data_IF_590950216421
#
_entry.id   IF_590950216421
#
_cell.length_a   1.000
_cell.length_b   1.000
_cell.length_c   1.000
_cell.angle_alpha   90.00
_cell.angle_beta   90.00
_cell.angle_gamma   90.00
#
_symmetry.space_group_name_H-M   'P 1'
#
loop_
_entity.id
_entity.type
_entity.pdbx_description
1 polymer ?
#
# COMPACT_ATOMS: atom_id res chain seq x y z
N UNK A 1 -36.08 58.02 24.38
CA UNK A 1 -36.27 56.70 23.76
C UNK A 1 -34.77 56.25 22.96
N UNK A 2 -34.25 55.49 23.57
CA UNK A 2 -32.85 54.99 22.94
C UNK A 2 -32.79 53.50 22.64
N UNK A 3 -32.64 53.42 21.09
CA UNK A 3 -32.98 51.75 20.71
C UNK A 3 -31.14 51.42 20.72
N UNK A 4 -31.19 50.68 21.34
CA UNK A 4 -29.69 49.96 21.09
C UNK A 4 -29.59 48.72 19.84
N UNK A 5 -29.76 48.77 18.91
CA UNK A 5 -29.36 47.49 18.12
C UNK A 5 -28.33 46.79 18.24
N UNK A 6 -28.57 45.67 18.88
CA UNK A 6 -27.00 44.59 19.03
C UNK A 6 -26.96 44.48 17.59
N UNK A 7 -26.04 43.90 17.18
CA UNK A 7 -25.73 43.35 16.18
C UNK A 7 -24.95 42.18 16.78
N UNK A 8 -25.99 40.72 16.36
CA UNK A 8 -25.23 39.65 16.03
C UNK A 8 -24.12 39.21 15.63
N UNK A 9 -23.11 38.85 15.67
CA UNK A 9 -22.16 38.39 14.63
C UNK A 9 -22.09 36.90 14.47
N UNK A 10 -22.84 36.42 13.83
CA UNK A 10 -22.49 35.19 14.16
C UNK A 10 -21.44 34.70 12.85
N UNK A 11 -20.09 34.60 13.81
CA UNK A 11 -18.88 33.76 13.33
C UNK A 11 -19.57 32.15 12.84
N UNK A 12 -19.71 31.98 11.80
CA UNK A 12 -19.65 30.97 11.20
C UNK A 12 -18.52 30.51 10.78
N UNK A 13 -17.99 29.63 11.32
CA UNK A 13 -16.43 28.80 11.80
C UNK A 13 -17.11 27.43 10.68
N UNK A 14 -16.40 27.93 9.29
CA UNK A 14 -16.25 26.94 8.35
C UNK A 14 -15.48 26.14 8.72
N UNK A 15 -15.71 24.98 9.46
CA UNK A 15 -14.62 23.72 9.47
C UNK A 15 -14.03 23.26 8.03
N UNK A 16 -12.88 23.71 7.52
CA UNK A 16 -12.24 22.84 6.69
C UNK A 16 -11.79 21.81 7.18
N UNK A 17 -13.23 20.55 7.04
CA UNK A 17 -12.48 19.69 6.88
C UNK A 17 -11.28 19.04 5.69
N UNK A 18 -9.56 18.96 6.40
CA UNK A 18 -8.65 18.44 5.68
C UNK A 18 -9.16 16.80 5.28
N UNK A 19 -9.35 16.55 4.28
CA UNK A 19 -9.67 15.54 3.76
C UNK A 19 -7.82 14.69 4.33
N UNK A 20 -7.92 13.52 5.02
CA UNK A 20 -7.02 13.05 5.23
C UNK A 20 -6.35 12.72 4.41
N UNK A 21 -4.98 12.66 4.31
CA UNK A 21 -4.00 12.26 3.47
C UNK A 21 -3.49 11.03 3.71
N UNK A 22 -3.41 10.16 2.47
CA UNK A 22 -3.20 8.69 2.78
C UNK A 22 -1.87 8.29 3.73
N UNK A 23 -1.75 8.12 4.86
CA UNK A 23 -0.49 7.51 5.94
C UNK A 23 0.36 6.59 4.75
N UNK A 24 1.40 7.29 4.46
CA UNK A 24 2.62 6.08 3.93
C UNK A 24 3.72 5.37 4.72
N UNK A 25 3.46 6.00 5.76
CA UNK A 25 4.93 5.75 7.06
C UNK A 25 4.87 4.38 7.16
N UNK A 26 3.97 3.60 6.92
CA UNK A 26 4.18 2.19 7.32
C UNK A 26 4.01 1.27 6.20
N UNK A 27 3.58 1.83 4.81
CA UNK A 27 3.08 1.14 3.40
C UNK A 27 4.91 0.18 2.96
N UNK A 28 4.51 -0.54 2.74
CA UNK A 28 5.54 -1.57 2.20
C UNK A 28 4.96 -2.69 1.55
N UNK A 29 5.73 -3.11 0.25
CA UNK A 29 5.67 -4.26 -0.38
C UNK A 29 6.86 -5.01 -0.61
N UNK A 30 8.04 -4.33 -1.51
CA UNK A 30 9.35 -4.73 -1.73
C UNK A 30 9.93 -3.26 -2.49
N UNK A 31 11.32 -3.28 -2.28
CA UNK A 31 12.01 -2.77 -3.21
C UNK A 31 12.68 -3.41 -4.06
N UNK A 32 12.50 -3.25 -5.48
CA UNK A 32 12.45 -4.61 -6.48
C UNK A 32 12.22 -5.78 -6.37
N UNK A 33 12.57 -6.47 -7.63
CA UNK A 33 12.28 -7.76 -7.87
C UNK A 33 12.61 -9.10 -6.95
N UNK A 34 14.07 -8.79 -6.59
CA UNK A 34 14.25 -9.69 -6.16
C UNK A 34 13.93 -9.74 -4.66
N UNK A 35 13.62 -8.51 -4.04
CA UNK A 35 13.84 -8.32 -2.72
C UNK A 35 12.39 -9.42 -2.51
N UNK A 36 11.32 -8.97 -3.26
CA UNK A 36 9.98 -9.80 -2.58
C UNK A 36 10.08 -11.06 -2.36
N UNK A 37 10.80 -11.81 -3.16
CA UNK A 37 11.11 -13.50 -2.69
C UNK A 37 12.26 -13.74 -1.82
N UNK A 38 12.81 -12.99 -1.37
CA UNK A 38 13.60 -13.28 -0.07
C UNK A 38 13.42 -12.36 1.19
N UNK A 39 12.50 -11.45 1.17
CA UNK A 39 12.50 -10.69 2.26
C UNK A 39 11.12 -11.13 3.00
N UNK A 40 11.38 -10.97 4.16
CA UNK A 40 9.86 -11.53 5.32
C UNK A 40 9.68 -10.84 5.53
N UNK A 41 7.87 -10.66 5.32
CA UNK A 41 6.78 -10.13 6.40
C UNK A 41 7.76 -10.41 7.62
N UNK A 42 7.32 -8.75 8.55
CA UNK A 42 8.14 -8.73 9.95
C UNK A 42 6.95 -9.99 10.71
N UNK A 43 8.03 -10.86 11.40
CA UNK A 43 7.07 -11.69 12.66
C UNK A 43 6.71 -13.28 11.68
N UNK A 44 6.69 -13.11 10.20
CA UNK A 44 6.31 -14.58 9.19
C UNK A 44 7.33 -15.15 8.59
N UNK A 45 6.92 -15.93 8.70
CA UNK A 45 8.03 -17.49 7.86
C UNK A 45 7.83 -17.05 6.38
N UNK A 46 7.35 -16.42 5.75
CA UNK A 46 6.87 -16.09 4.17
C UNK A 46 7.32 -14.99 3.56
N UNK A 47 7.46 -14.98 2.51
CA UNK A 47 8.42 -13.13 1.79
C UNK A 47 7.01 -12.79 1.29
N UNK A 48 7.25 -11.47 1.30
CA UNK A 48 6.09 -10.41 0.41
C UNK A 48 5.81 -10.80 -0.84
N UNK A 49 6.02 -12.01 -1.54
CA UNK A 49 6.00 -12.69 -2.76
C UNK A 49 6.12 -14.29 -2.29
N UNK A 50 4.49 -14.48 -1.52
CA UNK A 50 4.34 -16.15 -0.83
C UNK A 50 4.95 -17.09 -1.57
N UNK A 51 5.28 -17.22 -3.25
CA UNK A 51 5.67 -18.35 -3.75
C UNK A 51 7.40 -18.64 -3.56
N UNK A 52 7.73 -17.46 -3.40
CA UNK A 52 9.32 -17.35 -3.04
C UNK A 52 10.27 -17.19 -3.99
N UNK A 53 9.25 -17.05 -5.38
CA UNK A 53 9.94 -17.01 -6.56
C UNK A 53 9.63 -16.43 -7.45
N UNK A 54 9.85 -15.67 -8.56
CA UNK A 54 9.32 -14.58 -9.53
C UNK A 54 9.11 -15.68 -10.70
N UNK A 55 8.88 -16.53 -10.79
CA UNK A 55 8.71 -17.98 -11.53
C UNK A 55 7.84 -18.77 -10.93
N UNK A 56 6.39 -18.34 -11.66
CA UNK A 56 5.24 -18.99 -11.09
C UNK A 56 4.58 -20.10 -12.00
N UNK A 57 3.96 -21.04 -11.90
CA UNK A 57 3.37 -22.27 -12.93
C UNK A 57 2.23 -21.34 -13.13
N UNK A 58 1.57 -21.36 -14.10
CA UNK A 58 0.42 -21.00 -14.63
C UNK A 58 -1.18 -21.83 -13.76
N UNK A 59 -0.71 -22.78 -13.19
CA UNK A 59 -1.72 -23.20 -12.40
C UNK A 59 -1.76 -22.74 -11.14
N UNK A 60 -0.68 -21.42 -10.27
CA UNK A 60 -0.48 -21.54 -9.30
C UNK A 60 -1.13 -20.24 -8.88
N UNK A 61 -1.88 -19.43 -7.84
CA UNK A 61 -1.91 -18.73 -7.23
C UNK A 61 -0.66 -17.49 -7.16
N UNK A 62 -0.98 -16.21 -7.77
CA UNK A 62 0.22 -15.55 -7.42
C UNK A 62 0.03 -14.77 -5.99
N UNK A 63 0.34 -14.76 -5.06
CA UNK A 63 0.17 -14.26 -3.55
C UNK A 63 1.00 -13.48 -3.08
N UNK A 64 0.87 -11.73 -2.41
CA UNK A 64 1.19 -11.16 -2.78
C UNK A 64 0.65 -9.98 -1.30
N UNK A 65 1.89 -9.69 -0.45
CA UNK A 65 1.82 -9.47 1.18
C UNK A 65 1.94 -7.66 0.87
N UNK A 66 1.45 -7.22 1.36
CA UNK A 66 1.79 -5.48 1.59
C UNK A 66 1.29 -5.40 3.31
N UNK A 67 2.10 -4.51 3.70
CA UNK A 67 1.84 -3.62 4.93
C UNK A 67 1.91 -2.44 4.62
N UNK A 68 0.49 -1.65 5.50
CA UNK A 68 -0.08 -0.41 5.90
C UNK A 68 0.95 0.08 7.07
N UNK A 69 0.17 1.62 6.91
CA UNK A 69 0.34 2.00 8.17
C UNK A 69 -1.17 1.85 9.22
N UNK A 70 -1.48 1.17 10.31
CA UNK A 70 -2.93 1.12 10.90
C UNK A 70 -3.68 2.36 10.74
N UNK A 71 -4.77 1.77 10.32
CA UNK A 71 -5.39 3.42 9.81
C UNK A 71 -5.01 4.27 8.81
N UNK A 72 -4.61 3.95 8.30
CA UNK A 72 -3.99 4.69 6.75
C UNK A 72 -4.60 5.63 6.30
N UNK A 73 -5.98 5.51 5.80
CA UNK A 73 -6.79 6.56 5.28
C UNK A 73 -7.89 7.37 5.99
N UNK A 74 -7.44 7.03 7.52
CA UNK A 74 -8.31 8.05 8.60
C UNK A 74 -9.92 7.42 8.37
N UNK A 75 -10.38 8.08 8.26
CA UNK A 75 -11.51 8.15 8.33
C UNK A 75 -12.66 7.60 7.53
N UNK A 76 -11.43 7.62 6.12
CA UNK A 76 -12.03 6.46 4.95
C UNK A 76 -11.69 5.34 5.06
N UNK A 77 -12.89 4.50 4.30
CA UNK A 77 -12.63 3.00 4.37
C UNK A 77 -10.98 2.83 3.13
N UNK A 78 -10.55 1.89 3.93
CA UNK A 78 -9.36 1.30 2.97
C UNK A 78 -9.36 0.20 2.43
N UNK A 79 -8.76 0.93 1.29
CA UNK A 79 -8.37 -0.30 0.06
C UNK A 79 -7.14 -0.47 -0.42
N UNK A 80 -6.53 -1.91 -0.65
CA UNK A 80 -5.10 -2.01 -1.19
C UNK A 80 -5.43 -3.15 -2.47
N UNK A 81 -5.50 -2.54 -3.61
CA UNK A 81 -5.07 -3.25 -4.80
C UNK A 81 -3.83 -3.67 -5.46
N UNK A 82 -4.23 -4.90 -6.20
CA UNK A 82 -3.03 -5.00 -7.03
C UNK A 82 -3.64 -4.25 -8.55
N UNK A 83 -3.21 -3.92 -9.29
CA UNK A 83 -3.25 -3.79 -10.99
C UNK A 83 -2.46 -4.50 -11.68
N UNK A 84 -3.01 -6.09 -11.65
CA UNK A 84 -2.44 -6.74 -12.36
C UNK A 84 -2.22 -6.36 -14.12
N UNK A 85 -1.49 -6.76 -14.59
CA UNK A 85 -1.19 -6.96 -16.19
C UNK A 85 -0.62 -8.31 -16.70
N UNK A 86 -1.40 -8.63 -17.64
CA UNK A 86 -1.43 -10.40 -18.10
C UNK A 86 -0.26 -10.61 -19.21
N UNK A 87 -0.51 -9.25 -19.59
CA UNK A 87 0.13 -8.93 -21.08
C UNK A 87 -0.58 -8.60 -22.53
N UNK A 88 -1.87 -8.39 -21.78
CA UNK A 88 -3.62 -8.46 -22.79
C UNK A 88 -3.99 -6.82 -22.08
N UNK A 89 -4.06 -7.28 -20.72
CA UNK A 89 -5.22 -6.10 -20.46
C UNK A 89 -4.80 -6.23 -18.82
N UNK A 90 -5.35 -5.27 -18.19
CA UNK A 90 -4.94 -4.84 -16.31
C UNK A 90 -6.35 -5.06 -15.71
N UNK A 91 -5.54 -5.97 -14.53
CA UNK A 91 -7.22 -6.45 -13.82
C UNK A 91 -7.06 -5.67 -12.61
N UNK A 92 -7.63 -5.63 -11.80
CA UNK A 92 -7.70 -4.47 -10.21
C UNK A 92 -8.13 -5.53 -9.24
N UNK A 93 -7.22 -6.18 -8.70
CA UNK A 93 -7.82 -7.04 -7.75
C UNK A 93 -7.69 -6.61 -6.12
N UNK A 94 -8.43 -6.52 -5.59
CA UNK A 94 -8.79 -5.85 -4.12
C UNK A 94 -7.95 -6.83 -3.06
N UNK A 95 -7.05 -6.39 -2.45
CA UNK A 95 -6.74 -6.98 -0.92
C UNK A 95 -7.61 -7.65 -0.04
N UNK A 96 -7.60 -8.26 0.49
CA UNK A 96 -7.88 -8.42 2.03
C UNK A 96 -7.64 -8.28 3.38
N UNK A 97 -7.70 -7.71 3.98
CA UNK A 97 -6.80 -7.73 5.57
C UNK A 97 -7.12 -8.99 6.19
N UNK A 98 -5.82 -8.95 6.95
CA UNK A 98 -5.36 -10.25 7.42
C UNK A 98 -5.03 -10.46 8.85
N UNK A 99 -3.90 -9.34 8.88
CA UNK A 99 -3.77 -9.32 10.76
C UNK A 99 -3.32 -8.08 11.10
N UNK A 100 -3.28 -7.38 12.44
CA UNK A 100 -2.28 -6.24 12.95
C UNK A 100 -0.57 -7.35 13.13
N UNK A 101 0.26 -6.46 12.55
CA UNK A 101 1.56 -7.01 12.86
C UNK A 101 2.44 -5.55 14.27
N UNK A 102 2.92 -5.92 14.73
CA UNK A 102 3.15 -5.42 16.15
C UNK A 102 4.45 -5.59 15.85
N UNK A 103 4.84 -4.43 15.69
CA UNK A 103 7.04 -3.93 16.08
C UNK A 103 7.12 -3.65 17.35
N UNK A 104 8.30 -3.85 17.68
CA UNK A 104 8.68 -3.40 18.95
C UNK A 104 10.05 -3.23 19.16
N UNK A 105 10.64 -1.99 19.37
CA UNK A 105 11.79 -1.37 19.13
C UNK A 105 13.08 -1.87 20.38
N UNK A 106 12.18 -2.64 21.95
CA UNK A 106 12.79 -3.66 22.32
C UNK A 106 13.10 -4.66 22.21
N UNK A 107 12.90 -5.72 20.90
CA UNK A 107 12.26 -6.67 20.35
C UNK A 107 13.23 -6.76 19.01
N UNK A 108 14.49 -6.72 18.49
CA UNK A 108 14.85 -6.49 17.60
C UNK A 108 14.40 -7.78 16.14
N UNK A 109 13.84 -8.87 16.94
CA UNK A 109 13.81 -9.82 15.71
C UNK A 109 12.29 -9.40 15.47
N UNK A 110 11.39 -8.84 15.83
CA UNK A 110 9.78 -7.94 15.53
C UNK A 110 10.41 -6.32 15.02
N UNK A 111 11.95 -6.00 14.84
CA UNK A 111 12.01 -4.99 14.07
C UNK A 111 11.65 -5.16 12.50
N UNK A 112 11.48 -4.26 11.64
CA UNK A 112 11.32 -4.10 10.31
C UNK A 112 12.36 -2.95 9.39
N UNK A 113 13.36 -3.24 8.99
CA UNK A 113 13.96 -2.17 8.29
C UNK A 113 14.65 -1.24 9.68
N UNK A 114 14.88 -1.05 11.02
CA UNK A 114 15.40 -0.55 11.97
C UNK A 114 14.02 0.62 12.52
N UNK A 115 12.69 -0.07 11.94
CA UNK A 115 11.37 0.71 12.86
C UNK A 115 10.97 -0.28 13.45
N UNK A 116 10.04 0.15 14.73
CA UNK A 116 10.18 1.50 15.19
C UNK A 116 11.44 1.59 15.83
N UNK A 117 11.79 3.03 15.95
CA UNK A 117 13.06 3.65 16.64
C UNK A 117 13.03 3.94 18.17
N UNK A 118 11.86 3.84 18.51
CA UNK A 118 11.64 3.77 19.92
C UNK A 118 9.94 3.33 19.75
N UNK A 119 9.52 2.77 21.43
CA UNK A 119 8.30 2.32 21.40
C UNK A 119 7.97 0.98 20.82
N UNK A 120 6.79 0.66 20.42
CA UNK A 120 6.03 0.05 19.88
C UNK A 120 5.19 0.44 18.29
N UNK A 121 5.11 0.07 17.77
CA UNK A 121 3.77 0.31 16.25
C UNK A 121 2.95 -0.61 15.98
N UNK A 122 1.98 -0.57 15.16
CA UNK A 122 1.10 -1.76 14.54
C UNK A 122 0.92 -1.14 13.11
N UNK A 123 1.45 -2.37 12.38
CA UNK A 123 0.82 -2.33 11.10
C UNK A 123 -0.19 -3.20 10.62
N UNK A 124 -0.47 -3.02 9.64
CA UNK A 124 -1.58 -4.19 9.00
C UNK A 124 -1.28 -4.50 7.89
N UNK A 125 -1.20 -6.04 7.64
CA UNK A 125 -0.98 -7.02 6.32
C UNK A 125 -2.19 -7.05 5.44
N UNK A 126 -2.05 -7.30 4.91
CA UNK A 126 -3.12 -7.41 3.71
C UNK A 126 -2.43 -8.33 2.48
N UNK A 127 -3.64 -9.27 1.87
CA UNK A 127 -3.27 -9.88 1.29
C UNK A 127 -3.57 -9.77 -0.35
N UNK A 128 -2.80 -9.83 -1.59
CA UNK A 128 -3.95 -9.80 -2.42
C UNK A 128 -3.77 -11.08 -3.36
N UNK A 129 -4.67 -11.77 -3.60
CA UNK A 129 -4.69 -13.33 -4.45
C UNK A 129 -5.01 -13.11 -5.78
N UNK A 130 -3.64 -12.91 -6.79
CA UNK A 130 -3.99 -13.30 -8.35
C UNK A 130 -4.33 -14.53 -8.82
N UNK A 131 -5.36 -14.81 -9.38
CA UNK A 131 -5.98 -16.19 -9.23
C UNK A 131 -5.25 -16.39 -10.47
N UNK A 132 -4.87 -17.91 -11.11
CA UNK A 132 -4.01 -18.44 -12.14
C UNK A 132 -4.87 -18.16 -13.51
N UNK A 133 -6.69 -17.88 -13.41
CA UNK A 133 -7.40 -18.16 -14.27
C UNK A 133 -7.14 -16.18 -15.46
N UNK A 134 -6.33 -15.09 -14.49
CA UNK A 134 -6.20 -14.10 -14.88
C UNK A 134 -4.59 -13.85 -15.07
N UNK A 135 -3.86 -14.66 -15.22
CA UNK A 135 -2.61 -14.99 -15.41
C UNK A 135 -2.29 -15.53 -16.95
N UNK A 136 -1.84 -15.11 -17.26
CA UNK A 136 -0.83 -15.79 -18.23
C UNK A 136 0.28 -16.65 -18.76
N UNK A 137 0.73 -17.28 -19.34
CA UNK A 137 2.35 -17.33 -19.54
C UNK A 137 3.08 -16.61 -20.08
N UNK A 138 4.44 -16.60 -19.96
CA UNK A 138 5.08 -15.40 -20.07
C UNK A 138 5.55 -14.26 -19.02
N UNK A 139 5.27 -12.80 -19.16
CA UNK A 139 5.83 -11.49 -18.75
C UNK A 139 4.20 -10.72 -18.14
N UNK A 140 4.12 -11.15 -16.75
CA UNK A 140 3.16 -10.02 -16.15
C UNK A 140 3.91 -9.22 -15.04
N UNK A 141 2.85 -8.42 -14.71
CA UNK A 141 3.55 -7.00 -13.94
C UNK A 141 2.46 -6.39 -13.35
N UNK A 142 2.87 -5.92 -12.01
CA UNK A 142 1.69 -5.42 -10.82
C UNK A 142 2.24 -4.27 -10.03
N UNK A 143 1.33 -3.41 -10.23
CA UNK A 143 1.43 -1.87 -9.08
C UNK A 143 0.81 -2.21 -8.07
N UNK A 144 1.11 -1.44 -7.04
CA UNK A 144 0.04 -1.64 -5.54
C UNK A 144 -0.29 -0.52 -5.01
N UNK A 145 -1.89 0.08 -5.32
CA UNK A 145 -2.08 1.00 -4.95
C UNK A 145 -3.04 0.69 -3.39
N UNK A 146 -2.56 2.06 -2.46
CA UNK A 146 -3.52 2.01 -1.35
C UNK A 146 -4.92 3.28 -1.54
N UNK A 147 -5.35 2.90 -1.56
CA UNK A 147 -6.91 3.40 -1.65
C UNK A 147 -7.71 4.20 -0.01
N UNK A 148 -7.64 5.37 -0.28
CA UNK A 148 -9.01 5.51 0.91
C UNK A 148 -10.07 6.32 0.40
N UNK A 149 -11.25 5.99 0.37
CA UNK A 149 -12.70 5.79 -0.45
C UNK A 149 -13.61 6.58 0.67
N UNK A 150 -14.14 7.51 0.36
CA UNK A 150 -15.22 8.10 1.09
C UNK A 150 -16.92 8.50 0.39
N UNK A 151 -17.70 8.41 0.51
CA UNK A 151 -18.79 9.02 -0.38
C UNK A 151 -18.94 9.79 -1.33
N UNK A 152 -17.58 11.18 -0.70
CA UNK A 152 -17.68 12.35 -1.15
C UNK A 152 -16.24 12.40 -1.93
N UNK A 153 -15.31 11.63 -1.60
CA UNK A 153 -14.02 11.97 -2.23
C UNK A 153 -12.93 10.47 -2.45
N UNK A 154 -12.09 9.85 -2.83
CA UNK A 154 -10.86 9.32 -2.96
C UNK A 154 -9.66 9.55 -2.76
N UNK A 155 -8.83 8.89 -2.52
CA UNK A 155 -7.27 9.45 -2.47
C UNK A 155 -6.46 8.09 -2.73
N UNK A 156 -5.45 8.40 -3.17
CA UNK A 156 -5.01 7.00 -3.40
C UNK A 156 -3.61 7.15 -4.07
N UNK A 157 -2.32 6.51 -3.25
CA UNK A 157 -1.28 6.14 -3.57
C UNK A 157 -0.53 5.08 -4.25
N UNK A 158 0.58 5.10 -4.72
CA UNK A 158 0.62 3.84 -5.64
C UNK A 158 2.05 3.36 -5.03
N UNK A 159 2.32 2.14 -4.33
CA UNK A 159 3.74 1.84 -4.17
C UNK A 159 4.54 1.32 -5.03
N UNK A 160 6.04 1.84 -5.67
CA UNK A 160 7.20 1.96 -6.60
C UNK A 160 8.42 0.98 -6.97
N UNK A 161 8.35 0.23 -7.43
CA UNK A 161 9.57 -0.79 -7.30
C UNK A 161 10.81 -0.07 -7.09
N UNK A 162 10.79 0.86 -7.95
CA UNK A 162 12.50 1.70 -7.78
C UNK A 162 12.32 2.92 -7.68
N UNK A 163 13.71 3.75 -7.92
CA UNK A 163 13.29 5.56 -7.26
C UNK A 163 13.00 5.70 -9.20
N UNK A 164 12.49 6.50 -9.40
CA UNK A 164 12.47 6.44 -10.79
C UNK A 164 11.05 7.60 -10.92
N UNK A 165 10.85 8.65 -11.90
CA UNK A 165 9.68 9.66 -12.24
C UNK A 165 9.92 10.77 -11.37
N UNK A 166 8.81 11.75 -11.96
CA UNK A 166 8.90 13.03 -11.50
C UNK A 166 8.32 13.34 -10.13
N UNK A 167 7.05 12.62 -9.35
CA UNK A 167 6.79 13.23 -8.41
C UNK A 167 6.82 11.47 -7.33
N UNK A 168 8.30 10.98 -6.92
CA UNK A 168 8.46 9.99 -5.86
C UNK A 168 8.98 10.50 -4.68
N UNK A 169 8.43 9.82 -3.27
CA UNK A 169 8.67 9.66 -2.03
C UNK A 169 9.28 8.64 -1.56
N UNK A 170 9.60 8.31 -0.49
CA UNK A 170 10.14 7.60 0.30
C UNK A 170 10.43 7.36 1.84
N UNK A 171 9.43 6.23 2.22
CA UNK A 171 8.96 6.73 3.81
C UNK A 171 9.52 6.00 4.85
N UNK A 172 9.61 5.42 5.97
CA UNK A 172 10.49 5.21 6.84
C UNK A 172 10.94 3.90 6.84
N UNK A 173 10.51 2.59 5.60
CA UNK A 173 10.69 1.54 5.11
C UNK A 173 11.22 1.60 3.83
N UNK A 174 11.92 2.94 3.50
CA UNK A 174 12.99 3.03 2.43
C UNK A 174 11.98 2.91 1.25
N UNK A 175 10.23 2.40 1.53
CA UNK A 175 9.63 2.24 0.00
C UNK A 175 9.02 3.36 -0.56
N UNK A 176 9.32 3.33 -2.00
CA UNK A 176 9.17 4.57 -3.20
C UNK A 176 7.36 4.54 -2.99
N UNK A 177 7.13 5.31 -3.37
CA UNK A 177 5.48 6.04 -3.66
C UNK A 177 5.60 6.72 -4.23
N UNK A 178 3.89 7.26 -4.88
CA UNK A 178 4.11 8.55 -5.77
C UNK A 178 2.29 8.73 -5.81
N UNK A 179 1.65 9.85 -5.84
CA UNK A 179 0.56 10.53 -5.65
C UNK A 179 -0.23 10.45 -7.17
N UNK A 180 0.61 10.33 -8.28
CA UNK A 180 0.48 10.29 -9.14
C UNK A 180 0.66 8.25 -10.05
N UNK A 181 -0.28 8.10 -11.21
CA UNK A 181 -0.53 6.99 -11.68
C UNK A 181 0.56 6.87 -12.56
N UNK A 182 2.04 6.98 -12.58
CA UNK A 182 3.33 6.67 -13.41
C UNK A 182 3.83 5.30 -13.21
N UNK A 183 3.43 4.43 -12.92
CA UNK A 183 4.37 3.38 -12.70
C UNK A 183 4.81 2.54 -14.32
N UNK A 184 4.72 3.52 -14.97
CA UNK A 184 4.95 2.52 -16.13
C UNK A 184 7.03 2.39 -16.36
N UNK A 185 7.39 1.12 -15.91
CA UNK A 185 9.33 0.62 -15.94
C UNK A 185 9.18 0.88 -14.31
N UNK A 186 7.93 0.75 -13.00
CA UNK A 186 8.10 0.76 -11.91
C UNK A 186 7.23 -0.19 -11.38
N UNK A 187 7.03 -1.10 -12.20
CA UNK A 187 5.77 -2.30 -11.74
C UNK A 187 6.92 -3.54 -11.44
N UNK A 188 6.56 -4.37 -10.80
CA UNK A 188 7.11 -5.80 -10.38
C UNK A 188 6.67 -6.53 -11.72
N UNK A 189 7.62 -7.54 -12.22
CA UNK A 189 7.40 -8.47 -12.93
C UNK A 189 7.50 -9.94 -12.37
N UNK A 190 6.22 -10.45 -12.84
CA UNK A 190 5.92 -12.08 -12.53
C UNK A 190 6.07 -12.70 -13.51
N UNK A 191 7.21 -14.18 -13.53
CA UNK A 191 7.22 -14.40 -15.05
C UNK A 191 6.15 -15.77 -14.57
N UNK A 192 5.34 -16.19 -15.10
CA UNK A 192 4.52 -17.25 -15.59
C UNK A 192 4.94 -17.90 -16.68
N UNK A 193 5.03 -19.37 -15.60
CA UNK A 193 5.68 -20.79 -16.84
C UNK A 193 4.60 -21.40 -16.86
N UNK A 194 4.40 -21.92 -18.55
CA UNK A 194 3.88 -23.09 -18.81
C UNK A 194 3.29 -24.16 -17.76
#
# INVERSE_FOLDING_TARGET
>A
MKRHFAFLLVAVCAALTAQADIQTDGAYHAVGNGTRTVERVPGESFSFLANGSDQIPDGDTVTLYVLTAKDFAGEMDEQVFARWWDGYMSHWIMGSWVKNVSLDAARPETQFRGWPGADTAELDLWQIEIPAWITQPGDNFYAIQLKGFAPDGSDERYLLQRLGGDFCHSNHFGQVWSASEEFDGQDWRVLVLP
#
